data_IF_630634905420
#
_entry.id   IF_630634905420
#
_cell.length_a   1.000
_cell.length_b   1.000
_cell.length_c   1.000
_cell.angle_alpha   90.00
_cell.angle_beta   90.00
_cell.angle_gamma   90.00
#
_symmetry.space_group_name_H-M   'P 1'
#
loop_
_entity.id
_entity.type
_entity.pdbx_description
1 polymer ?
#
# COMPACT_ATOMS: atom_id res chain seq x y z
N UNK A 1 3.17 2.75 -15.51
CA UNK A 1 3.90 1.42 -15.22
C UNK A 1 3.74 0.09 -16.07
N UNK A 2 5.09 -1.02 -15.88
CA UNK A 2 4.96 -2.14 -16.29
C UNK A 2 3.75 -2.84 -15.43
N UNK A 3 2.94 -3.94 -16.09
CA UNK A 3 2.29 -4.51 -14.94
C UNK A 3 3.11 -5.40 -14.01
N UNK A 4 4.16 -5.71 -14.11
CA UNK A 4 4.53 -6.73 -13.74
C UNK A 4 5.73 -5.39 -12.39
N UNK A 5 5.64 -4.26 -12.42
CA UNK A 5 6.13 -3.53 -11.19
C UNK A 5 5.30 -2.95 -10.59
N UNK A 6 4.21 -3.05 -11.31
CA UNK A 6 2.64 -2.58 -9.62
C UNK A 6 2.49 -3.87 -9.52
N UNK A 7 2.66 -5.00 -9.95
CA UNK A 7 2.45 -6.41 -9.45
C UNK A 7 3.69 -6.42 -7.69
N UNK A 8 4.78 -5.66 -8.35
CA UNK A 8 5.63 -6.29 -7.33
C UNK A 8 5.75 -5.12 -6.49
N UNK A 9 4.97 -3.61 -7.08
CA UNK A 9 4.81 -2.71 -5.98
C UNK A 9 3.71 -3.27 -4.48
N UNK A 10 2.79 -3.88 -5.55
CA UNK A 10 1.45 -4.35 -4.34
C UNK A 10 1.87 -5.58 -3.18
N UNK A 11 3.19 -6.55 -3.99
CA UNK A 11 3.81 -7.63 -3.20
C UNK A 11 4.28 -6.71 -1.97
N UNK A 12 5.10 -6.02 -2.58
CA UNK A 12 6.65 -5.43 -1.85
C UNK A 12 5.27 -4.35 -0.55
N UNK A 13 4.13 -3.59 -0.59
CA UNK A 13 3.09 -3.26 0.25
C UNK A 13 3.19 -4.25 1.03
N UNK A 14 2.46 -5.53 0.92
CA UNK A 14 1.91 -6.33 1.56
C UNK A 14 3.01 -7.31 2.34
N UNK A 15 4.01 -7.27 2.22
CA UNK A 15 5.68 -7.63 2.92
C UNK A 15 6.22 -6.48 3.49
N UNK A 16 5.88 -5.17 3.53
CA UNK A 16 6.46 -4.77 3.92
C UNK A 16 5.71 -4.09 5.91
N UNK A 17 4.69 -5.01 5.64
CA UNK A 17 3.35 -5.32 6.74
C UNK A 17 4.64 -6.25 8.16
N UNK A 18 5.44 -6.46 7.63
CA UNK A 18 6.14 -8.29 8.14
C UNK A 18 7.74 -7.48 8.36
N UNK A 19 8.08 -5.52 7.73
CA UNK A 19 8.88 -5.43 8.31
C UNK A 19 9.43 -4.69 9.59
N UNK A 20 10.04 -5.57 10.70
CA UNK A 20 10.64 -4.47 11.66
C UNK A 20 11.03 -3.42 11.22
N UNK A 21 10.41 -2.20 11.64
CA UNK A 21 11.03 -0.99 11.75
C UNK A 21 10.79 -0.15 13.01
N UNK A 22 11.78 0.50 13.29
CA UNK A 22 11.51 1.72 14.16
C UNK A 22 10.58 2.32 14.05
N UNK A 23 10.06 2.68 12.75
CA UNK A 23 9.29 3.87 12.43
C UNK A 23 7.98 3.11 12.41
N UNK A 24 7.11 3.82 13.21
CA UNK A 24 5.39 3.93 13.15
C UNK A 24 5.00 3.73 11.84
N UNK A 25 3.88 3.19 11.69
CA UNK A 25 3.03 2.83 10.26
C UNK A 25 3.54 1.86 9.11
N UNK A 26 2.52 1.04 8.21
CA UNK A 26 2.98 0.66 7.62
C UNK A 26 3.08 1.30 6.07
N UNK A 27 2.24 2.70 6.03
CA UNK A 27 1.30 3.40 4.93
C UNK A 27 0.79 2.45 3.94
N UNK A 28 0.19 3.21 3.25
CA UNK A 28 -0.49 2.15 1.92
C UNK A 28 -0.22 2.06 0.74
N UNK A 29 -1.08 1.36 -0.84
CA UNK A 29 -1.12 1.46 -1.69
C UNK A 29 -2.25 1.81 -2.28
N UNK A 30 -2.60 2.93 -3.04
CA UNK A 30 -3.73 3.66 -3.74
C UNK A 30 -3.23 3.05 -5.27
N UNK A 31 -4.25 2.17 -6.13
CA UNK A 31 -4.23 2.21 -7.49
C UNK A 31 -5.02 2.86 -7.94
N UNK A 32 -4.27 3.44 -8.72
CA UNK A 32 -5.39 4.67 -9.47
C UNK A 32 -5.36 4.62 -10.84
N UNK A 33 -6.20 4.97 -11.78
CA UNK A 33 -6.90 4.51 -13.14
C UNK A 33 -7.95 4.39 -13.83
N UNK A 34 -7.94 4.65 -14.87
CA UNK A 34 -9.18 4.83 -15.62
C UNK A 34 -10.43 3.57 -15.36
N UNK A 35 -11.42 3.72 -15.33
CA UNK A 35 -12.29 2.06 -14.81
C UNK A 35 -11.67 1.02 -15.96
N UNK A 36 -12.24 -0.13 -15.76
CA UNK A 36 -11.81 -1.03 -16.20
C UNK A 36 -10.61 -1.43 -16.89
N UNK A 37 -9.73 -0.85 -16.00
CA UNK A 37 -7.93 -0.89 -16.17
C UNK A 37 -7.57 -1.63 -15.52
N UNK A 38 -8.13 -3.00 -14.42
CA UNK A 38 -7.70 -4.44 -14.19
C UNK A 38 -6.76 -3.94 -13.05
N UNK A 39 -7.48 -2.70 -12.54
CA UNK A 39 -6.56 -2.74 -11.12
C UNK A 39 -6.96 -3.03 -9.88
N UNK A 40 -8.23 -4.05 -10.13
CA UNK A 40 -8.97 -4.72 -9.04
C UNK A 40 -9.02 -6.25 -9.07
N UNK A 41 -8.23 -6.81 -10.19
CA UNK A 41 -7.29 -7.86 -10.87
C UNK A 41 -6.08 -8.13 -10.66
N UNK A 42 -5.34 -6.63 -10.56
CA UNK A 42 -4.18 -7.21 -9.89
C UNK A 42 -3.87 -7.00 -8.33
N UNK A 43 -5.35 -6.19 -7.65
CA UNK A 43 -4.80 -6.20 -6.04
C UNK A 43 -5.25 -7.74 -5.86
N UNK A 44 -6.01 -8.33 -6.53
CA UNK A 44 -6.84 -9.58 -6.10
C UNK A 44 -5.67 -10.57 -6.11
N UNK A 45 -4.10 -10.22 -6.86
CA UNK A 45 -2.87 -11.07 -6.98
C UNK A 45 -2.43 -11.58 -5.19
N UNK A 46 -3.16 -11.01 -4.50
CA UNK A 46 -2.93 -10.71 -2.79
C UNK A 46 -3.91 -12.17 -2.25
N UNK A 47 -4.98 -13.21 -3.03
CA UNK A 47 -6.21 -13.69 -2.78
C UNK A 47 -5.36 -15.01 -2.18
N UNK A 48 -4.19 -15.39 -2.65
CA UNK A 48 -3.44 -16.60 -2.07
C UNK A 48 -2.92 -16.30 -0.22
N UNK A 49 -2.39 -14.74 -0.20
CA UNK A 49 -1.99 -14.74 1.39
C UNK A 49 -3.13 -14.68 2.22
N UNK A 50 -2.36 -15.77 3.08
CA UNK A 50 -4.01 -15.71 4.34
C UNK A 50 -3.54 -14.64 5.16
N UNK A 51 -3.06 -13.56 4.95
CA UNK A 51 -2.61 -12.64 6.21
C UNK A 51 -3.40 -11.04 4.96
N UNK A 52 -4.24 -11.47 4.03
CA UNK A 52 -4.52 -10.29 3.40
C UNK A 52 -5.89 -10.75 2.92
N UNK A 53 -6.22 -9.62 3.84
CA UNK A 53 -7.86 -9.73 3.58
C UNK A 53 -8.19 -8.77 2.50
N UNK A 54 -9.13 -9.41 1.52
CA UNK A 54 -9.43 -8.78 0.53
C UNK A 54 -11.22 -8.75 0.86
N UNK A 55 -11.63 -7.19 0.60
CA UNK A 55 -12.92 -6.91 0.37
C UNK A 55 -13.17 -5.61 -0.39
N UNK A 56 -14.44 -6.35 -0.99
CA UNK A 56 -15.04 -5.21 -1.84
C UNK A 56 -15.79 -3.90 -1.62
N UNK A 57 -16.28 -3.77 -0.29
CA UNK A 57 -16.00 -2.52 0.38
C UNK A 57 -15.60 -2.56 2.05
N UNK A 58 -15.53 -1.53 2.87
CA UNK A 58 -15.22 -1.97 4.22
C UNK A 58 -16.15 -0.60 4.91
N UNK A 59 -16.49 -0.92 6.06
CA UNK A 59 -17.68 -0.03 6.72
C UNK A 59 -16.32 0.08 8.32
N UNK A 60 -16.65 0.68 9.21
CA UNK A 60 -16.30 1.09 10.54
C UNK A 60 -16.41 -0.08 11.85
N UNK A 61 -17.70 -0.97 11.35
CA UNK A 61 -17.52 -2.00 12.41
C UNK A 61 -16.79 -3.23 12.07
N UNK A 62 -16.62 -3.28 10.29
CA UNK A 62 -15.69 -4.23 9.71
C UNK A 62 -14.59 -4.19 10.98
N UNK A 63 -13.71 -2.95 10.34
CA UNK A 63 -12.79 -2.67 10.96
C UNK A 63 -12.12 -2.85 12.33
N UNK A 64 -13.21 -2.35 13.03
CA UNK A 64 -13.85 -3.00 14.30
C UNK A 64 -13.37 -4.36 15.06
N UNK A 65 -13.99 -5.23 14.33
CA UNK A 65 -14.05 -6.45 14.10
C UNK A 65 -12.96 -6.96 13.88
N UNK A 66 -11.77 -6.52 12.55
CA UNK A 66 -10.44 -7.45 12.61
C UNK A 66 -9.53 -6.91 13.21
N UNK A 67 -9.71 -5.60 14.44
CA UNK A 67 -8.68 -5.05 15.20
C UNK A 67 -7.87 -6.45 16.17
N UNK A 68 -8.45 -7.07 16.72
CA UNK A 68 -7.76 -8.10 17.24
C UNK A 68 -6.30 -8.80 16.44
N UNK A 69 -7.68 -9.45 15.29
CA UNK A 69 -6.66 -10.19 14.11
C UNK A 69 -5.12 -9.23 13.54
N UNK A 70 -5.78 -7.77 13.27
CA UNK A 70 -4.31 -6.64 13.30
C UNK A 70 -3.83 -6.65 14.03
N UNK A 71 -4.06 -6.77 15.18
CA UNK A 71 -3.11 -6.47 16.06
C UNK A 71 -2.26 -7.33 16.74
N UNK A 72 -2.85 -8.63 16.60
CA UNK A 72 -1.80 -9.80 16.44
C UNK A 72 -1.26 -10.02 15.33
N UNK A 73 -1.34 -9.34 14.21
CA UNK A 73 -0.48 -9.88 12.94
C UNK A 73 -1.39 -11.19 12.10
N UNK A 74 -2.64 -11.96 12.29
CA UNK A 74 -3.13 -12.72 11.77
C UNK A 74 -3.49 -12.14 10.23
N UNK A 75 -3.94 -10.43 10.52
CA UNK A 75 -4.00 -9.44 9.44
C UNK A 75 -3.08 -8.58 9.27
N UNK A 76 -2.16 -8.73 8.44
CA UNK A 76 -1.34 -7.60 7.83
C UNK A 76 -1.58 -6.82 6.86
N UNK A 77 -2.29 -7.30 6.05
CA UNK A 77 -2.86 -6.26 4.61
C UNK A 77 -4.78 -5.92 4.54
N UNK A 78 -4.96 -4.99 4.72
CA UNK A 78 -6.39 -4.99 4.06
C UNK A 78 -6.63 -4.16 2.66
N UNK A 79 -7.13 -4.92 1.88
CA UNK A 79 -7.22 -4.68 0.12
C UNK A 79 -8.21 -4.37 -0.18
N UNK A 80 -8.92 -3.29 -0.02
CA UNK A 80 -10.64 -2.93 -0.83
C UNK A 80 -10.70 -2.15 -2.07
N UNK A 81 -11.02 -2.96 -2.54
CA UNK A 81 -10.88 -3.92 -4.11
C UNK A 81 -11.75 -2.54 -4.59
N UNK A 82 -12.64 -1.76 -3.88
CA UNK A 82 -13.66 -0.80 -5.21
C UNK A 82 -13.49 0.23 -3.67
N UNK A 83 -12.08 1.21 -3.77
CA UNK A 83 -12.20 1.98 -2.75
C UNK A 83 -13.02 3.52 -2.72
N UNK A 84 -13.23 3.76 -4.18
CA UNK A 84 -14.51 4.55 -4.28
C UNK A 84 -15.76 4.50 -3.48
N UNK A 85 -16.01 3.41 -3.04
CA UNK A 85 -17.28 3.24 -2.57
C UNK A 85 -17.57 3.63 -1.24
N UNK A 86 -16.50 4.33 -0.44
CA UNK A 86 -16.22 5.29 0.58
C UNK A 86 -16.95 6.16 0.26
N UNK A 87 -17.15 7.20 -0.68
CA UNK A 87 -17.15 7.96 -1.08
C UNK A 87 -18.41 8.43 -1.51
N UNK A 88 -19.05 7.49 -2.49
CA UNK A 88 -20.95 7.18 -2.30
C UNK A 88 -21.83 7.05 -0.93
N UNK A 89 -21.06 7.27 0.15
CA UNK A 89 -21.56 7.44 1.44
C UNK A 89 -21.96 8.72 1.73
N UNK A 90 -22.71 8.91 3.14
CA UNK A 90 -22.95 9.93 3.21
C UNK A 90 -21.43 10.76 4.14
N UNK A 91 -21.39 12.10 3.83
CA UNK A 91 -19.81 12.79 4.06
C UNK A 91 -19.31 12.70 5.69
N UNK A 92 -20.54 12.00 6.77
CA UNK A 92 -19.56 11.90 7.99
C UNK A 92 -19.63 10.63 7.99
N UNK A 93 -19.69 9.66 7.35
CA UNK A 93 -19.82 8.01 7.39
C UNK A 93 -18.26 8.17 6.86
N UNK A 94 -18.32 8.95 5.61
CA UNK A 94 -17.03 8.78 4.26
C UNK A 94 -15.88 8.86 5.16
N UNK A 95 -16.09 10.29 5.96
CA UNK A 95 -14.79 10.91 6.65
C UNK A 95 -14.27 9.94 7.69
N UNK A 96 -15.50 9.43 8.02
CA UNK A 96 -15.17 8.37 9.89
C UNK A 96 -14.36 7.01 9.01
N UNK A 97 -14.55 6.65 8.24
CA UNK A 97 -14.25 5.57 7.78
C UNK A 97 -12.49 5.97 7.08
N UNK A 98 -12.84 6.84 6.26
CA UNK A 98 -11.52 7.66 6.00
C UNK A 98 -10.16 8.01 6.86
N UNK A 99 -10.49 8.05 7.91
CA UNK A 99 -10.05 8.72 9.26
C UNK A 99 -9.34 7.36 9.88
N UNK A 100 -10.30 6.51 10.26
CA UNK A 100 -9.69 5.37 10.66
C UNK A 100 -8.58 3.91 9.80
N UNK A 101 -9.04 3.95 7.87
CA UNK A 101 -7.89 3.77 7.61
C UNK A 101 -6.69 4.07 7.38
N UNK A 102 -7.14 5.48 7.83
CA UNK A 102 -5.95 6.87 7.85
C UNK A 102 -5.07 6.10 8.88
N UNK A 103 -5.70 6.11 10.15
CA UNK A 103 -5.04 5.43 11.30
C UNK A 103 -4.44 3.77 11.03
N UNK A 104 -5.46 2.76 10.77
CA UNK A 104 -4.89 1.91 10.45
C UNK A 104 -3.65 1.77 9.77
N UNK A 105 -3.14 2.61 8.17
CA UNK A 105 -2.23 2.72 7.64
C UNK A 105 -0.67 3.43 8.39
N UNK A 106 -1.00 4.33 9.45
CA UNK A 106 -0.11 5.29 10.15
C UNK A 106 0.41 5.00 11.47
N UNK A 107 -0.71 5.28 12.25
CA UNK A 107 -0.51 5.58 13.68
C UNK A 107 -1.01 4.64 14.69
N UNK A 108 -2.40 3.80 13.88
CA UNK A 108 -2.62 2.57 14.65
C UNK A 108 -3.65 2.99 14.80
N UNK A 109 -4.82 1.96 14.81
CA UNK A 109 -6.13 2.08 15.62
C UNK A 109 -6.28 1.71 17.22
N UNK A 110 -6.92 2.51 17.39
CA UNK A 110 -7.20 2.43 18.58
C UNK A 110 -8.46 2.25 19.45
N UNK A 111 -9.55 1.38 19.69
CA UNK A 111 -10.72 1.62 19.40
C UNK A 111 -10.64 1.88 21.07
N UNK A 112 -11.12 3.09 21.54
CA UNK A 112 -11.73 3.13 23.21
C UNK A 112 -12.96 2.82 22.91
N UNK A 113 -13.25 1.91 24.06
CA UNK A 113 -14.38 1.39 24.33
C UNK A 113 -14.64 2.27 25.36
N UNK A 114 -15.42 2.94 25.45
CA UNK A 114 -16.26 3.73 26.79
C UNK A 114 -16.67 2.82 27.50
N UNK A 115 -17.61 1.21 27.13
CA UNK A 115 -17.96 1.04 27.78
C UNK A 115 -17.08 -0.12 29.32
N UNK A 116 -15.97 -0.20 28.82
CA UNK A 116 -14.84 -1.19 29.73
C UNK A 116 -13.77 -0.61 29.84
N UNK A 117 -13.47 -0.07 30.58
CA UNK A 117 -12.20 0.83 31.50
C UNK A 117 -10.92 0.05 31.29
N UNK A 118 -11.02 -1.32 30.42
CA UNK A 118 -9.88 -1.80 30.37
C UNK A 118 -9.77 -1.53 28.63
N UNK A 119 -8.90 -0.12 28.65
CA UNK A 119 -8.21 0.17 27.63
C UNK A 119 -7.02 -0.56 27.08
N UNK A 120 -7.59 -1.89 26.10
CA UNK A 120 -6.86 -2.68 25.49
C UNK A 120 -5.75 -2.55 24.34
N UNK A 121 -4.31 -1.64 25.01
CA UNK A 121 -3.43 -0.65 24.63
C UNK A 121 -2.77 -1.11 23.15
N UNK A 122 -3.62 -2.21 22.96
CA UNK A 122 -3.15 -2.97 21.60
C UNK A 122 -3.60 -1.89 20.09
N UNK A 123 -2.58 -1.39 19.54
CA UNK A 123 -2.26 -1.02 18.45
C UNK A 123 -2.79 -1.41 17.38
N UNK A 124 -3.69 -1.52 16.51
CA UNK A 124 -4.11 -2.36 15.39
C UNK A 124 -3.37 -1.58 13.93
N UNK A 125 -2.40 -2.14 13.47
CA UNK A 125 -1.51 -1.62 11.93
C UNK A 125 -1.48 -2.94 11.37
N UNK A 126 -1.77 -2.09 9.97
CA UNK A 126 -1.50 -2.59 8.82
C UNK A 126 -1.52 -1.69 7.40
N UNK A 127 -1.12 -2.40 6.50
CA UNK A 127 -1.02 -1.98 5.31
C UNK A 127 -2.25 -1.84 4.76
N UNK A 128 -2.97 -0.66 4.21
CA UNK A 128 -4.07 -0.74 3.32
C UNK A 128 -3.68 -0.40 2.27
N UNK A 129 -4.39 -0.90 1.34
CA UNK A 129 -4.53 -0.87 0.06
C UNK A 129 -5.63 -0.74 -1.05
N UNK A 130 -6.02 -0.21 -1.65
CA UNK A 130 -7.64 0.22 -2.39
C UNK A 130 -6.90 0.27 -4.55
N UNK A 131 -7.93 0.35 -4.65
CA UNK A 131 -8.05 0.76 -6.00
C UNK A 131 -9.34 1.97 -6.38
N UNK A 132 -9.04 2.71 -7.20
CA UNK A 132 -9.84 3.85 -7.14
C UNK A 132 -9.37 4.30 -8.73
N UNK A 133 -10.75 5.34 -9.38
CA UNK A 133 -10.92 6.46 -10.61
C UNK A 133 -9.95 7.20 -10.25
N UNK A 134 -8.93 7.85 -11.83
CA UNK A 134 -8.57 9.03 -11.38
C UNK A 134 -9.65 10.30 -11.26
N UNK A 135 -11.08 10.60 -11.43
CA UNK A 135 -11.98 10.88 -11.40
C UNK A 135 -12.10 11.31 -10.14
N UNK A 136 -12.08 10.13 -9.20
CA UNK A 136 -12.36 9.94 -7.83
C UNK A 136 -11.45 10.73 -6.88
N UNK A 137 -9.87 10.27 -7.79
CA UNK A 137 -9.07 11.03 -6.84
C UNK A 137 -9.05 12.24 -7.13
N UNK A 138 -9.19 13.02 -8.40
CA UNK A 138 -9.59 14.06 -8.76
C UNK A 138 -10.56 15.11 -7.56
N UNK A 139 -11.52 14.56 -7.60
CA UNK A 139 -12.68 15.04 -7.12
C UNK A 139 -12.18 15.16 -4.96
N UNK A 140 -11.49 13.99 -4.87
CA UNK A 140 -11.77 14.17 -3.64
C UNK A 140 -10.04 14.85 -3.01
N UNK A 141 -9.06 15.44 -4.17
CA UNK A 141 -8.08 15.79 -3.77
C UNK A 141 -7.51 16.48 -2.65
N UNK A 142 -8.22 17.51 -2.78
CA UNK A 142 -8.06 19.21 -1.81
C UNK A 142 -8.36 18.54 -0.09
N UNK A 143 -9.19 17.81 -0.07
CA UNK A 143 -9.96 16.89 1.37
C UNK A 143 -8.58 15.92 1.53
N UNK A 144 -8.34 14.94 1.01
CA UNK A 144 -7.42 14.33 1.38
C UNK A 144 -5.40 15.15 1.48
N UNK A 145 -5.40 16.11 0.68
CA UNK A 145 -4.51 17.03 1.25
C UNK A 145 -4.32 17.84 2.93
N UNK A 146 -5.61 18.10 3.13
CA UNK A 146 -6.08 18.84 3.58
C UNK A 146 -6.15 17.54 5.42
N UNK A 147 -6.79 16.45 5.02
CA UNK A 147 -6.66 15.75 5.73
C UNK A 147 -5.48 14.97 6.58
N UNK A 148 -4.37 14.96 5.70
CA UNK A 148 -3.19 14.13 5.49
C UNK A 148 -3.33 12.85 4.90
N UNK A 149 -4.31 12.50 4.13
CA UNK A 149 -4.89 11.06 3.86
C UNK A 149 -3.48 11.05 2.84
N UNK A 150 -3.29 11.70 1.75
CA UNK A 150 -2.05 11.61 0.93
C UNK A 150 -0.90 11.40 1.09
N UNK A 151 -0.30 11.94 2.49
CA UNK A 151 0.95 11.26 3.04
C UNK A 151 1.01 9.88 3.21
N UNK A 152 0.01 9.43 3.82
CA UNK A 152 -0.09 8.40 3.68
C UNK A 152 -0.09 7.06 3.00
N UNK A 153 -0.53 7.56 2.06
CA UNK A 153 -0.56 6.29 0.88
C UNK A 153 0.17 6.77 -0.31
N UNK A 154 1.14 5.56 -0.81
CA UNK A 154 1.66 5.44 -2.21
C UNK A 154 0.67 5.46 -3.14
N UNK A 155 0.49 6.40 -4.13
CA UNK A 155 -0.11 6.73 -5.36
C UNK A 155 0.50 5.99 -6.35
N UNK A 156 0.21 4.93 -6.61
CA UNK A 156 0.30 4.25 -8.33
C UNK A 156 -0.63 5.11 -9.44
N UNK A 157 -0.38 5.47 -10.02
CA UNK A 157 -1.23 5.57 -11.62
C UNK A 157 -0.71 4.48 -12.66
N UNK A 158 -1.93 4.26 -12.59
CA UNK A 158 -1.91 2.91 -13.66
C UNK A 158 -2.91 3.20 -15.20
N UNK A 159 -2.10 3.58 -15.91
CA UNK A 159 -2.97 3.69 -17.12
C UNK A 159 -2.33 2.77 -18.45
N UNK A 160 -2.94 2.12 -18.91
CA UNK A 160 -3.07 0.97 -19.66
C UNK A 160 -2.57 1.40 -21.13
N UNK A 161 -2.21 1.75 -21.94
CA UNK A 161 -1.50 1.93 -23.25
C UNK A 161 -2.18 1.18 -24.31
N UNK A 162 -2.14 0.27 -24.37
CA UNK A 162 -2.37 -0.89 -25.17
C UNK A 162 -3.20 -1.92 -23.81
N UNK A 163 -5.10 -2.03 -24.13
CA UNK A 163 -5.73 -3.33 -23.33
C UNK A 163 -5.07 -4.63 -23.40
N UNK A 164 -4.55 -4.91 -25.38
CA UNK A 164 -4.66 -6.37 -25.38
C UNK A 164 -3.62 -6.60 -24.90
N UNK A 165 -2.01 -5.99 -24.61
CA UNK A 165 -1.17 -6.38 -24.39
C UNK A 165 -1.24 -6.51 -22.84
N UNK A 166 -2.20 -6.15 -21.81
CA UNK A 166 -2.10 -6.28 -20.80
C UNK A 166 -3.42 -7.04 -20.47
N UNK A 167 -3.97 -7.42 -21.28
CA UNK A 167 -5.21 -9.45 -21.04
C UNK A 167 -3.93 -9.98 -21.29
N UNK A 168 -3.76 -10.02 -22.31
CA UNK A 168 -2.01 -11.18 -22.35
C UNK A 168 -1.86 -10.98 -21.17
N UNK A 169 -0.70 -10.46 -20.91
CA UNK A 169 0.46 -10.01 -19.71
C UNK A 169 -0.87 -10.69 -18.27
N UNK A 170 -1.78 -10.38 -18.08
CA UNK A 170 -2.70 -10.74 -17.01
C UNK A 170 -2.89 -12.63 -17.21
N UNK A 171 -3.38 -12.96 -18.40
CA UNK A 171 -3.54 -14.01 -18.62
C UNK A 171 -2.14 -15.44 -18.37
N UNK A 172 -1.11 -14.48 -19.09
CA UNK A 172 0.04 -15.15 -19.10
C UNK A 172 0.52 -14.90 -17.32
N UNK A 173 0.26 -14.03 -16.55
CA UNK A 173 0.61 -14.24 -14.83
C UNK A 173 -0.45 -14.77 -14.22
N UNK A 174 -1.18 -15.19 -14.11
CA UNK A 174 -2.19 -16.08 -14.18
C UNK A 174 -2.11 -17.35 -13.65
N UNK A 175 -1.48 -18.09 -15.05
CA UNK A 175 -0.74 -18.99 -15.44
C UNK A 175 0.88 -19.38 -14.88
N UNK A 176 1.30 -18.15 -14.18
CA UNK A 176 2.42 -18.41 -13.45
C UNK A 176 2.51 -18.80 -12.44
N UNK A 177 3.56 -19.90 -12.16
CA UNK A 177 3.14 -20.75 -10.54
C UNK A 177 3.21 -20.11 -9.52
N UNK A 178 2.36 -19.46 -8.79
CA UNK A 178 2.90 -18.88 -7.18
C UNK A 178 4.41 -19.57 -6.68
N UNK A 179 4.72 -20.33 -6.90
CA UNK A 179 6.50 -20.49 -6.46
C UNK A 179 7.52 -19.93 -7.37
N UNK A 180 6.89 -19.21 -8.46
CA UNK A 180 7.35 -17.82 -9.31
C UNK A 180 6.89 -16.27 -8.71
N UNK A 181 6.02 -16.37 -8.34
CA UNK A 181 5.24 -15.48 -7.51
C UNK A 181 6.10 -15.17 -6.52
N UNK A 182 5.87 -14.23 -5.91
CA UNK A 182 5.86 -13.29 -4.67
C UNK A 182 5.67 -14.31 -2.95
N UNK A 183 6.80 -15.08 -2.43
CA UNK A 183 6.69 -15.98 -1.33
C UNK A 183 6.71 -15.06 -0.25
N UNK A 184 5.77 -14.81 0.44
CA UNK A 184 5.95 -14.01 1.48
C UNK A 184 6.23 -14.91 2.52
N UNK A 185 7.82 -14.32 3.22
CA UNK A 185 8.02 -15.06 4.44
C UNK A 185 6.97 -15.58 5.56
N UNK A 186 7.38 -16.79 5.99
CA UNK A 186 6.29 -17.25 6.88
C UNK A 186 5.91 -16.47 7.89
N UNK A 187 4.40 -16.02 8.36
CA UNK A 187 3.77 -15.06 9.10
C UNK A 187 4.35 -14.81 10.55
N UNK A 188 4.76 -15.61 10.90
CA UNK A 188 5.25 -15.32 12.58
C UNK A 188 7.47 -14.54 12.37
N UNK A 189 7.28 -14.71 11.05
CA UNK A 189 8.81 -14.27 11.02
C UNK A 189 8.74 -12.38 10.61
N UNK A 190 9.27 -11.69 11.30
CA UNK A 190 9.50 -10.41 10.89
C UNK A 190 10.98 -10.25 10.36
N UNK A 191 10.65 -9.25 9.21
CA UNK A 191 12.21 -8.82 8.30
C UNK A 191 12.71 -7.88 9.14
N UNK A 192 14.19 -7.97 9.06
CA UNK A 192 14.63 -7.03 9.70
C UNK A 192 14.86 -5.83 8.58
N UNK A 193 14.90 -4.46 8.70
CA UNK A 193 15.17 -3.90 7.90
C UNK A 193 16.69 -3.51 7.74
N UNK A 194 17.04 -3.58 6.77
CA UNK A 194 18.34 -3.69 6.37
C UNK A 194 18.89 -2.62 5.43
N UNK A 195 18.54 -1.44 5.50
CA UNK A 195 18.81 -0.22 4.33
C UNK A 195 20.13 0.47 4.83
N UNK A 196 21.26 0.24 4.15
CA UNK A 196 22.49 1.03 4.31
C UNK A 196 22.22 2.45 4.29
N UNK A 197 23.20 3.34 4.99
CA UNK A 197 22.82 4.72 4.66
C UNK A 197 23.09 5.13 3.08
N UNK A 198 24.16 4.41 2.16
CA UNK A 198 24.11 4.47 1.23
C UNK A 198 23.09 4.47 0.18
N UNK A 199 22.36 3.59 0.61
CA UNK A 199 20.75 3.33 -0.01
C UNK A 199 19.81 4.04 0.37
N UNK A 200 19.81 4.62 1.84
CA UNK A 200 18.97 5.66 2.25
C UNK A 200 19.60 7.01 1.37
N UNK A 201 20.40 7.20 1.40
CA UNK A 201 21.19 8.53 0.41
C UNK A 201 20.54 8.43 -0.66
N UNK A 202 20.59 7.04 -1.29
CA UNK A 202 19.93 7.34 -2.78
C UNK A 202 18.80 7.58 -3.34
N UNK A 203 17.88 7.01 -2.17
CA UNK A 203 16.45 6.98 -2.13
C UNK A 203 16.05 8.64 -1.71
N UNK A 204 16.28 9.48 -1.16
CA UNK A 204 16.87 10.71 -0.85
C UNK A 204 16.35 12.00 -1.45
N UNK A 205 16.76 11.72 -2.68
CA UNK A 205 16.32 12.78 -4.17
C UNK A 205 15.17 12.54 -4.49
N UNK A 206 14.29 11.25 -4.32
CA UNK A 206 12.99 11.01 -4.99
C UNK A 206 12.10 11.56 -4.06
N UNK A 207 12.43 11.37 -2.67
CA UNK A 207 11.67 11.57 -1.65
C UNK A 207 11.33 13.21 -1.83
N UNK A 208 12.82 13.94 -1.52
CA UNK A 208 12.76 15.64 -1.16
C UNK A 208 12.33 16.31 -2.39
N UNK A 209 11.99 15.22 -4.02
CA UNK A 209 11.00 15.81 -5.05
C UNK A 209 9.82 15.75 -5.00
N UNK A 210 9.49 14.52 -3.91
CA UNK A 210 7.83 14.72 -4.15
C UNK A 210 7.43 15.42 -2.86
N UNK A 211 8.46 15.82 -2.09
CA UNK A 211 7.24 15.62 -0.57
C UNK A 211 8.11 17.17 0.41
N UNK A 212 9.30 17.85 -0.36
CA UNK A 212 10.06 18.25 0.51
C UNK A 212 10.58 17.88 1.74
N UNK A 213 10.87 18.54 2.65
CA UNK A 213 11.32 18.03 3.49
C UNK A 213 10.96 16.29 3.57
N UNK A 214 12.67 15.63 3.60
CA UNK A 214 11.93 14.26 3.59
C UNK A 214 11.79 13.50 4.81
N UNK A 215 11.30 13.81 5.83
CA UNK A 215 10.84 13.32 7.20
C UNK A 215 9.77 12.44 7.44
N UNK A 216 9.22 12.37 6.14
CA UNK A 216 7.68 11.87 5.55
C UNK A 216 7.65 10.44 5.78
N UNK A 217 6.35 9.92 6.37
CA UNK A 217 6.00 8.30 5.64
C UNK A 217 6.32 7.94 4.46
N UNK A 218 5.89 8.21 3.61
CA UNK A 218 6.31 8.16 2.00
C UNK A 218 7.37 7.72 2.33
N UNK A 219 8.62 8.29 2.86
CA UNK A 219 10.09 7.65 2.35
C UNK A 219 10.08 6.77 2.89
N UNK A 220 9.88 6.43 4.28
CA UNK A 220 10.12 5.20 5.07
C UNK A 220 9.63 4.09 4.40
N UNK A 221 8.11 3.79 3.91
CA UNK A 221 7.29 3.28 3.24
C UNK A 221 8.42 2.58 1.78
N UNK A 222 9.19 3.98 1.19
CA UNK A 222 9.23 3.23 -0.14
C UNK A 222 11.09 2.81 0.75
N UNK A 223 11.55 3.02 1.73
CA UNK A 223 12.45 2.16 2.33
C UNK A 223 12.23 0.86 2.24
N UNK A 224 11.21 0.77 3.43
CA UNK A 224 10.64 -0.38 3.49
C UNK A 224 10.17 -1.44 2.56
N UNK A 225 9.83 -0.51 1.21
CA UNK A 225 9.37 -1.41 0.27
C UNK A 225 10.68 -1.92 -0.68
N UNK A 226 11.90 -0.86 -0.49
CA UNK A 226 12.73 -1.18 -1.21
C UNK A 226 13.25 -2.39 -0.54
N UNK A 227 13.68 -2.76 1.25
CA UNK A 227 14.12 -3.62 1.78
C UNK A 227 13.40 -4.75 1.60
N UNK A 228 12.09 -5.03 1.14
CA UNK A 228 11.85 -6.07 1.05
C UNK A 228 11.40 -6.96 -0.02
N UNK A 229 12.23 -6.13 -1.34
CA UNK A 229 12.38 -6.00 -2.59
C UNK A 229 13.55 -6.83 -3.04
N UNK A 230 14.53 -5.79 -2.39
CA UNK A 230 15.99 -6.24 -2.04
C UNK A 230 16.14 -7.58 -1.33
N UNK A 231 15.65 -8.02 -0.11
CA UNK A 231 15.47 -9.37 0.37
C UNK A 231 14.96 -10.63 -0.85
N UNK A 232 13.98 -10.16 -1.08
CA UNK A 232 13.41 -11.25 -2.40
C UNK A 232 14.03 -11.30 -3.25
N UNK A 233 14.73 -10.24 -4.18
CA UNK A 233 15.25 -10.11 -5.35
C UNK A 233 16.61 -10.99 -5.55
N UNK A 234 17.40 -10.75 -4.00
CA UNK A 234 18.83 -11.24 -3.39
C UNK A 234 18.14 -13.05 -3.57
N UNK A 235 17.52 -13.51 -2.72
CA UNK A 235 17.15 -14.82 -3.00
C UNK A 235 17.12 -15.66 -4.81
N UNK A 236 16.77 -14.75 -5.39
CA UNK A 236 15.96 -14.69 -6.59
C UNK A 236 17.55 -14.88 -7.47
N UNK A 237 18.79 -14.26 -6.68
CA UNK A 237 19.81 -14.35 -7.02
C UNK A 237 19.66 -12.86 -8.58
N UNK A 238 18.92 -12.29 -7.71
CA UNK A 238 18.83 -10.68 -9.16
C UNK A 238 18.47 -9.53 -8.51
N UNK A 239 19.32 -9.30 -7.69
CA UNK A 239 19.32 -7.89 -6.66
C UNK A 239 19.33 -6.39 -7.08
N UNK A 240 20.04 -6.02 -8.41
CA UNK A 240 19.55 -4.85 -9.10
C UNK A 240 17.80 -4.79 -9.64
N UNK A 241 17.12 -5.90 -9.46
CA UNK A 241 15.87 -5.10 -9.51
C UNK A 241 15.65 -5.00 -9.15
N UNK A 242 15.29 -5.14 -7.14
CA UNK A 242 14.65 -4.35 -6.44
C UNK A 242 14.69 -2.65 -6.86
N UNK A 243 16.04 -1.84 -7.28
CA UNK A 243 16.44 -1.20 -7.33
C UNK A 243 15.79 -0.55 -8.25
N UNK A 244 15.52 -1.21 -9.87
CA UNK A 244 14.72 -0.91 -10.80
C UNK A 244 13.32 -0.67 -10.45
N UNK A 245 12.64 -1.70 -9.32
CA UNK A 245 11.33 -1.67 -9.55
C UNK A 245 11.20 -0.18 -8.92
N UNK A 246 11.45 -0.10 -7.47
CA UNK A 246 11.49 1.13 -6.67
C UNK A 246 11.68 2.43 -7.35
N UNK A 247 12.66 2.39 -8.68
CA UNK A 247 12.84 3.31 -9.54
C UNK A 247 11.97 4.29 -10.02
N UNK A 248 11.22 2.78 -10.83
CA UNK A 248 10.48 2.78 -12.10
C UNK A 248 8.75 3.09 -11.22
N UNK A 249 9.25 2.97 -9.51
CA UNK A 249 7.55 3.41 -8.72
C UNK A 249 7.78 4.73 -8.36
N UNK A 250 9.29 5.23 -8.40
CA UNK A 250 9.32 6.84 -7.75
C UNK A 250 9.36 7.51 -8.59
N UNK A 251 9.86 7.17 -9.61
CA UNK A 251 9.62 8.14 -11.59
C UNK A 251 8.02 8.27 -12.21
N UNK A 252 7.38 7.46 -11.85
CA UNK A 252 6.03 7.21 -12.50
C UNK A 252 5.19 8.31 -10.84
N UNK A 253 5.36 8.64 -9.78
CA UNK A 253 4.65 9.37 -8.87
C UNK A 253 5.23 10.54 -8.90
N UNK A 254 6.58 10.85 -9.80
CA UNK A 254 6.81 12.18 -10.27
C UNK A 254 6.66 12.79 -11.27
N UNK A 255 6.01 11.71 -12.23
CA UNK A 255 5.80 12.07 -13.61
C UNK A 255 4.40 12.59 -13.62
N UNK A 256 3.81 12.54 -12.48
CA UNK A 256 2.45 12.38 -11.86
C UNK A 256 1.99 13.72 -11.00
N UNK A 257 3.48 13.85 -10.10
CA UNK A 257 2.94 14.09 -8.83
C UNK A 257 3.58 15.70 -9.46
N UNK A 258 3.83 16.07 -10.62
CA UNK A 258 3.74 17.85 -10.95
C UNK A 258 2.95 18.33 -10.89
N UNK A 259 1.37 17.69 -10.65
CA UNK A 259 0.14 17.76 -9.76
C UNK A 259 0.47 17.60 -8.54
N UNK A 260 1.02 17.60 -7.90
CA UNK A 260 1.10 17.23 -6.15
C UNK A 260 1.68 18.31 -5.87
N UNK A 261 1.97 19.43 -6.73
CA UNK A 261 2.86 20.63 -5.94
C UNK A 261 2.45 21.07 -4.39
N UNK A 262 3.70 21.07 -4.09
CA UNK A 262 4.23 21.02 -2.38
C UNK A 262 3.44 22.46 -2.03
#
# INVERSE_FOLDING_TARGET
LKVETVADCICAAHLSSMVQSPFDGHGGLMLVGPPEALKTALLRTLSPYPNAVLVTDINTQQITRMRENIASGITRSIVVQDFQKIYERDGDTAANLEGNLRALASEGFTAASFENQQVNRMTARCVVMGALTIECQNRNFDRWEKSGFNRRFLWSLFILKNPDVLTEAIFNWSKLPLSRRFIPPPTSQTIPMKVTEKERRALGPFVRYQYGVAKTEPLQMLIKMYAVLKWHYTDLGKPKRAWEVITDFAESLTKEGAKLEL
#
